data_IF_310949447808
#
_entry.id   IF_310949447808
#
_cell.length_a   1.000
_cell.length_b   1.000
_cell.length_c   1.000
_cell.angle_alpha   90.00
_cell.angle_beta   90.00
_cell.angle_gamma   90.00
#
_symmetry.space_group_name_H-M   'P 1'
#
loop_
_entity.id
_entity.type
_entity.pdbx_description
1 polymer ?
#
# COMPACT_ATOMS: atom_id res chain seq x y z
N UNK A 1 11.98 -15.12 -25.65
CA UNK A 1 12.71 -14.95 -24.91
C UNK A 1 12.89 -13.74 -23.94
N UNK A 2 11.86 -12.47 -24.36
CA UNK A 2 10.79 -11.29 -23.34
C UNK A 2 10.11 -12.11 -22.55
N UNK A 3 9.42 -12.98 -23.20
CA UNK A 3 8.12 -13.48 -21.99
C UNK A 3 8.33 -14.42 -21.23
N UNK A 4 9.46 -15.05 -21.59
CA UNK A 4 10.36 -15.97 -20.21
C UNK A 4 10.46 -15.15 -19.14
N UNK A 5 11.41 -14.11 -19.55
CA UNK A 5 12.17 -12.82 -18.90
C UNK A 5 11.22 -12.51 -17.82
N UNK A 6 10.02 -12.07 -18.38
CA UNK A 6 8.91 -11.57 -17.82
C UNK A 6 8.12 -12.31 -16.53
N UNK A 7 8.21 -13.72 -17.05
CA UNK A 7 7.65 -14.50 -16.13
C UNK A 7 8.39 -14.90 -14.93
N UNK A 8 9.40 -15.01 -15.13
CA UNK A 8 10.72 -15.13 -14.21
C UNK A 8 11.02 -13.92 -13.20
N UNK A 9 10.43 -12.83 -13.80
CA UNK A 9 10.45 -11.36 -13.02
C UNK A 9 9.27 -10.90 -12.01
N UNK A 10 7.98 -11.57 -12.91
CA UNK A 10 6.55 -11.79 -11.94
C UNK A 10 6.76 -12.94 -11.05
N UNK A 11 7.32 -14.19 -11.39
CA UNK A 11 7.41 -14.89 -10.36
C UNK A 11 8.60 -14.44 -9.05
N UNK A 12 9.70 -13.88 -9.46
CA UNK A 12 10.61 -13.11 -8.21
C UNK A 12 9.93 -12.25 -7.46
N UNK A 13 9.07 -11.19 -7.77
CA UNK A 13 8.42 -10.01 -7.47
C UNK A 13 7.12 -10.67 -6.62
N UNK A 14 6.52 -11.68 -7.33
CA UNK A 14 5.17 -12.52 -6.11
C UNK A 14 6.43 -13.39 -4.83
N UNK A 15 7.34 -13.77 -5.24
CA UNK A 15 8.28 -14.59 -3.81
C UNK A 15 8.31 -13.23 -2.63
N UNK A 16 9.00 -12.16 -3.07
CA UNK A 16 9.31 -10.74 -2.77
C UNK A 16 8.52 -10.46 -2.08
N UNK A 17 7.41 -10.04 -2.93
CA UNK A 17 5.88 -9.61 -1.96
C UNK A 17 5.95 -10.54 -1.14
N UNK A 18 5.74 -11.99 -1.03
CA UNK A 18 5.61 -13.09 0.03
C UNK A 18 6.43 -12.48 1.06
N UNK A 19 7.24 -12.73 1.15
CA UNK A 19 8.57 -12.24 1.86
C UNK A 19 8.29 -11.05 2.76
N UNK A 20 8.11 -10.12 1.65
CA UNK A 20 7.85 -8.63 2.50
C UNK A 20 6.48 -8.82 3.02
N UNK A 21 5.47 -9.36 2.85
CA UNK A 21 3.74 -9.36 3.36
C UNK A 21 4.15 -10.30 4.27
N UNK A 22 4.89 -11.13 4.61
CA UNK A 22 5.37 -12.06 5.63
C UNK A 22 6.10 -11.31 7.09
N UNK A 23 6.99 -10.63 6.78
CA UNK A 23 7.61 -9.14 7.28
C UNK A 23 6.65 -8.46 8.10
N UNK A 24 5.47 -7.72 7.28
CA UNK A 24 4.56 -6.93 8.06
C UNK A 24 3.17 -7.42 8.02
N UNK A 25 3.57 -8.76 8.23
CA UNK A 25 1.98 -9.48 8.62
C UNK A 25 2.25 -9.26 10.58
N UNK A 26 2.80 -9.06 10.98
CA UNK A 26 3.20 -8.76 12.69
C UNK A 26 2.71 -7.37 12.58
N UNK A 27 2.86 -6.77 11.56
CA UNK A 27 2.29 -5.28 11.45
C UNK A 27 1.05 -4.92 11.59
N UNK A 28 0.14 -6.08 11.11
CA UNK A 28 -1.24 -6.26 10.61
C UNK A 28 -1.56 -6.51 12.23
N UNK A 29 -1.02 -7.41 12.65
CA UNK A 29 -1.40 -7.83 13.60
C UNK A 29 -1.79 -6.65 15.09
N UNK A 30 -0.67 -5.50 14.87
CA UNK A 30 -0.57 -4.92 15.79
C UNK A 30 -1.58 -4.08 15.29
N UNK A 31 -2.83 -3.89 15.88
CA UNK A 31 -3.74 -3.08 16.62
C UNK A 31 -3.13 -1.18 17.43
N UNK A 32 -2.05 -1.28 17.26
CA UNK A 32 -1.51 0.07 17.25
C UNK A 32 -2.30 1.05 16.60
N UNK A 33 -2.73 2.08 17.47
CA UNK A 33 -3.45 3.41 16.75
C UNK A 33 -2.27 4.24 16.36
N UNK A 34 -1.12 3.58 15.97
CA UNK A 34 0.28 4.96 15.85
C UNK A 34 0.56 4.90 14.62
N UNK A 35 0.75 6.29 13.92
CA UNK A 35 1.01 6.93 12.75
C UNK A 35 1.58 5.66 12.13
N UNK A 36 2.64 5.13 12.29
CA UNK A 36 3.67 3.97 12.53
C UNK A 36 2.84 2.78 11.77
N UNK A 37 2.21 2.53 12.48
CA UNK A 37 1.11 1.20 12.42
C UNK A 37 -0.18 1.33 11.08
N UNK A 38 -0.58 2.39 10.86
CA UNK A 38 -1.22 2.75 9.84
C UNK A 38 -0.30 3.09 8.86
N UNK A 39 0.43 3.44 8.89
CA UNK A 39 1.61 3.61 7.58
C UNK A 39 1.59 1.94 7.03
N UNK A 40 2.11 1.20 8.29
CA UNK A 40 2.89 0.00 7.63
C UNK A 40 1.91 -1.15 6.92
N UNK A 41 0.70 -0.74 8.14
CA UNK A 41 -0.72 -1.54 7.21
C UNK A 41 -1.11 -1.06 5.38
N UNK A 42 -0.66 0.64 5.77
CA UNK A 42 -1.16 0.80 4.46
C UNK A 42 -0.37 0.53 2.85
N UNK A 43 1.48 0.23 3.56
CA UNK A 43 2.27 -0.03 2.49
C UNK A 43 1.75 -1.48 2.27
N UNK A 44 1.86 -2.22 3.45
CA UNK A 44 1.24 -3.92 3.04
C UNK A 44 0.09 -4.07 2.12
N UNK A 45 -0.88 -3.39 2.45
CA UNK A 45 -2.02 -3.63 1.56
C UNK A 45 -2.28 -3.18 0.34
N UNK A 46 -1.47 -1.84 -0.21
CA UNK A 46 -0.41 -1.84 -1.15
C UNK A 46 0.11 -2.51 -2.14
N UNK A 47 1.12 -3.39 -1.44
CA UNK A 47 2.05 -4.55 -1.66
C UNK A 47 0.97 -5.52 -2.18
N UNK A 48 0.14 -6.34 -1.78
CA UNK A 48 -1.22 -7.05 -1.45
C UNK A 48 -1.89 -7.11 -3.12
N UNK A 49 -2.26 -5.91 -3.55
CA UNK A 49 -2.77 -5.20 -4.56
C UNK A 49 -2.05 -5.79 -5.81
N UNK A 50 -0.93 -5.91 -5.89
CA UNK A 50 0.44 -6.34 -6.79
C UNK A 50 -0.14 -7.95 -7.10
N UNK A 51 -0.70 -8.23 -6.18
CA UNK A 51 -0.51 -9.99 -6.07
C UNK A 51 -1.44 -10.50 -7.51
N UNK A 52 -2.85 -9.94 -7.37
CA UNK A 52 -3.83 -9.84 -7.90
C UNK A 52 -3.63 -9.81 -9.52
N UNK A 53 -3.00 -8.82 -9.60
CA UNK A 53 -2.98 -8.13 -11.09
C UNK A 53 -1.84 -8.94 -11.78
N UNK A 54 -0.63 -9.30 -11.21
CA UNK A 54 0.59 -10.13 -11.61
C UNK A 54 -0.28 -11.66 -11.99
N UNK A 55 -0.67 -12.03 -11.28
CA UNK A 55 -1.58 -13.30 -11.26
C UNK A 55 -2.04 -13.54 -12.30
N UNK A 56 -3.31 -12.49 -12.20
CA UNK A 56 -4.00 -12.39 -13.68
C UNK A 56 -3.11 -12.27 -15.04
N UNK A 57 -2.54 -11.29 -15.47
CA UNK A 57 -2.11 -10.94 -16.57
C UNK A 57 -1.28 -11.57 -17.14
N UNK A 58 -0.10 -11.72 -15.78
CA UNK A 58 1.37 -12.84 -16.58
C UNK A 58 1.11 -14.33 -16.37
N UNK A 59 0.23 -14.94 -15.27
CA UNK A 59 0.20 -15.95 -14.98
C UNK A 59 -1.38 -16.61 -15.69
N UNK A 60 -2.33 -16.18 -15.04
CA UNK A 60 -3.53 -17.06 -15.61
C UNK A 60 -4.30 -17.01 -16.93
N UNK A 61 -3.65 -15.48 -17.29
CA UNK A 61 -4.08 -14.96 -19.45
C UNK A 61 -3.19 -15.97 -19.72
N UNK A 62 -2.01 -16.44 -19.55
CA UNK A 62 -1.45 -17.69 -19.98
C UNK A 62 -2.08 -19.31 -19.73
N UNK A 63 -2.72 -19.48 -19.01
CA UNK A 63 -3.16 -20.43 -18.58
C UNK A 63 -4.70 -20.98 -18.98
N UNK A 64 -5.14 -19.65 -19.34
CA UNK A 64 -6.48 -20.29 -19.75
C UNK A 64 -6.87 -18.77 -20.56
N UNK A 65 -7.05 -18.52 -21.26
CA UNK A 65 -7.07 -16.74 -21.70
C UNK A 65 -8.65 -16.57 -21.88
N UNK A 66 -9.77 -17.62 -22.11
CA UNK A 66 -10.61 -18.24 -22.44
C UNK A 66 -11.67 -17.10 -20.90
N UNK A 67 -10.99 -18.45 -19.78
CA UNK A 67 -11.87 -17.45 -18.41
C UNK A 67 -11.23 -15.85 -18.22
N UNK A 68 -10.23 -15.67 -18.47
CA UNK A 68 -9.78 -14.46 -18.36
C UNK A 68 -10.55 -13.08 -19.04
N UNK A 69 -10.81 -13.68 -20.66
CA UNK A 69 -11.24 -12.57 -21.07
C UNK A 69 -13.11 -12.77 -20.63
N UNK A 70 -13.71 -13.79 -20.75
CA UNK A 70 -14.82 -13.86 -19.59
C UNK A 70 -15.31 -13.16 -18.33
N UNK A 71 -14.12 -12.80 -17.60
CA UNK A 71 -13.76 -12.28 -16.48
C UNK A 71 -14.09 -10.40 -16.79
N UNK A 72 -12.93 -10.43 -17.94
CA UNK A 72 -12.67 -9.13 -18.55
C UNK A 72 -12.12 -8.41 -17.51
N UNK A 73 -11.24 -6.89 -18.14
CA UNK A 73 -10.18 -6.54 -17.00
C UNK A 73 -10.76 -5.33 -16.12
N UNK A 74 -12.75 -4.88 -16.31
CA UNK A 74 -13.03 -4.23 -15.73
C UNK A 74 -13.18 -4.95 -13.63
N UNK A 75 -13.56 -6.13 -13.61
CA UNK A 75 -14.00 -6.67 -12.39
C UNK A 75 -12.57 -6.50 -11.81
N UNK A 76 -11.44 -7.16 -12.29
CA UNK A 76 -10.20 -7.38 -11.62
C UNK A 76 -9.49 -6.08 -11.55
N UNK A 77 -9.45 -5.19 -12.39
CA UNK A 77 -9.19 -3.96 -12.04
C UNK A 77 -9.60 -2.98 -11.22
N UNK A 78 -11.26 -3.48 -10.66
CA UNK A 78 -12.39 -2.47 -9.74
C UNK A 78 -11.32 -3.67 -8.44
N UNK A 79 -11.50 -4.51 -8.37
CA UNK A 79 -10.53 -5.15 -6.84
C UNK A 79 -9.69 -4.66 -6.75
N UNK A 80 -8.54 -4.86 -7.53
CA UNK A 80 -7.04 -3.86 -6.93
C UNK A 80 -7.45 -2.67 -6.93
N UNK A 81 -8.24 -1.85 -7.66
CA UNK A 81 -8.05 -0.38 -7.17
C UNK A 81 -8.67 -0.17 -5.66
N UNK A 82 -9.57 -0.72 -5.57
CA UNK A 82 -10.33 -1.07 -4.40
C UNK A 82 -9.16 -1.31 -2.80
N UNK A 83 -8.72 -2.34 -2.98
CA UNK A 83 -7.43 -2.86 -1.95
C UNK A 83 -6.36 -1.55 -2.11
N UNK A 84 -5.98 -0.60 -3.40
CA UNK A 84 -5.41 0.58 -3.19
C UNK A 84 -5.57 1.55 -2.33
N UNK A 85 -7.54 2.40 -2.47
CA UNK A 85 -8.02 2.61 -1.92
C UNK A 85 -7.78 2.29 -0.31
N UNK A 86 -8.00 1.24 0.02
CA UNK A 86 -7.92 0.70 1.42
C UNK A 86 -6.37 1.02 2.10
N UNK A 87 -5.50 0.45 1.13
CA UNK A 87 -4.19 1.02 1.56
C UNK A 87 -3.62 2.36 1.70
N UNK A 88 -4.18 2.97 0.55
CA UNK A 88 -3.88 4.57 0.98
C UNK A 88 -4.63 5.69 2.09
N UNK A 89 -5.90 4.67 2.58
CA UNK A 89 -6.60 5.38 3.01
C UNK A 89 -6.05 5.06 4.77
N UNK A 90 -5.33 4.06 4.84
CA UNK A 90 -4.21 3.51 6.15
C UNK A 90 -3.44 4.90 5.59
N UNK A 91 -2.40 5.15 4.90
CA UNK A 91 -1.22 6.50 4.41
C UNK A 91 -1.81 7.45 5.12
N UNK A 92 -3.16 7.63 4.46
CA UNK A 92 -3.49 9.01 4.62
C UNK A 92 -3.48 8.97 6.26
N UNK A 93 -4.72 8.08 7.04
CA UNK A 93 -4.67 8.28 8.28
C UNK A 93 -3.42 8.43 8.98
N UNK A 94 -2.43 7.59 8.93
CA UNK A 94 -1.06 7.76 9.36
C UNK A 94 -0.30 9.37 9.45
N UNK A 95 -0.57 9.89 7.86
CA UNK A 95 -0.07 10.85 8.22
C UNK A 95 -0.94 11.97 8.89
N UNK A 96 -2.30 11.97 8.84
CA UNK A 96 -3.19 12.75 9.82
C UNK A 96 -2.63 12.78 11.53
N UNK A 97 -2.21 11.32 11.60
CA UNK A 97 -2.04 10.72 13.08
C UNK A 97 -0.58 12.22 13.14
N UNK A 98 0.37 11.82 12.34
CA UNK A 98 1.45 12.92 12.12
C UNK A 98 1.35 14.37 13.38
N UNK A 99 0.19 15.16 12.33
CA UNK A 99 0.33 16.18 12.65
C UNK A 99 -0.14 16.50 13.83
N UNK A 100 0.66 17.39 15.08
CA UNK A 100 0.49 17.74 16.09
C UNK A 100 -1.07 18.24 16.81
N UNK A 101 -1.50 17.41 17.80
CA UNK A 101 -2.84 17.73 18.55
C UNK A 101 -3.14 19.51 18.45
N UNK A 102 -2.36 20.37 18.41
CA UNK A 102 -3.19 21.71 18.76
C UNK A 102 -3.53 21.74 17.10
N UNK A 103 -2.96 21.21 15.90
CA UNK A 103 -3.18 21.55 14.49
C UNK A 103 -4.44 20.66 13.93
N UNK A 104 -4.21 19.37 14.73
CA UNK A 104 -4.61 18.18 13.94
C UNK A 104 -6.12 18.52 13.51
N UNK A 105 -7.13 18.90 14.75
CA UNK A 105 -8.67 19.24 14.46
C UNK A 105 -9.15 20.27 13.09
N UNK A 106 -7.87 20.91 12.68
CA UNK A 106 -7.98 21.88 11.06
C UNK A 106 -8.33 20.98 9.71
N UNK A 107 -7.56 19.90 9.86
CA UNK A 107 -7.50 19.20 8.80
C UNK A 107 -8.05 17.59 9.06
N UNK A 108 -8.57 17.28 7.73
CA UNK A 108 -8.99 15.86 7.68
C UNK A 108 -8.36 14.84 7.11
N UNK A 109 -8.39 13.80 6.95
CA UNK A 109 -7.87 12.69 6.55
C UNK A 109 -7.54 13.34 4.91
N UNK A 110 -8.14 13.83 4.31
CA UNK A 110 -7.63 14.14 3.24
C UNK A 110 -7.02 15.54 2.66
N UNK A 111 -7.09 16.27 3.76
CA UNK A 111 -6.07 17.53 3.62
C UNK A 111 -5.02 17.20 4.50
N UNK A 112 -4.58 16.11 5.21
CA UNK A 112 -3.86 16.37 6.18
C UNK A 112 -2.25 16.08 5.04
N UNK A 113 -1.96 15.42 3.98
CA UNK A 113 -1.01 15.83 3.15
C UNK A 113 -0.63 16.94 3.06
N UNK A 114 -1.40 17.86 2.68
CA UNK A 114 -1.20 19.39 2.51
C UNK A 114 -0.77 20.21 3.81
N UNK A 115 -0.55 19.63 5.03
CA UNK A 115 0.01 19.93 6.10
C UNK A 115 1.41 20.39 6.05
N UNK A 116 1.58 21.64 6.18
CA UNK A 116 2.94 22.62 5.63
C UNK A 116 4.13 21.76 6.52
N UNK A 117 3.88 21.27 8.16
CA UNK A 117 4.93 20.62 8.82
C UNK A 117 5.35 19.63 8.42
N UNK A 118 6.17 19.78 7.29
CA UNK A 118 7.33 18.56 6.60
C UNK A 118 8.69 19.32 6.63
N UNK A 119 8.76 19.98 7.84
CA UNK A 119 10.30 20.69 8.48
C UNK A 119 10.29 20.14 9.57
N UNK A 120 11.82 19.22 9.65
CA UNK A 120 12.49 19.32 10.84
C UNK A 120 12.55 20.91 11.63
N UNK A 121 11.68 21.28 11.93
CA UNK A 121 12.16 22.38 12.95
C UNK A 121 13.05 21.81 13.95
N UNK A 122 14.34 22.01 14.22
CA UNK A 122 15.18 21.29 14.89
C UNK A 122 14.82 21.66 15.88
N UNK A 123 15.07 20.73 17.11
CA UNK A 123 14.42 20.56 18.16
C UNK A 123 15.31 21.52 18.84
N UNK A 124 14.87 22.90 19.49
CA UNK A 124 15.02 24.30 19.78
C UNK A 124 15.60 23.27 21.73
N UNK A 125 16.68 22.84 21.79
CA UNK A 125 17.25 22.35 22.76
C UNK A 125 17.58 23.45 23.50
N UNK A 126 16.96 24.21 24.64
CA UNK A 126 17.17 24.42 25.80
C UNK A 126 18.67 25.44 25.60
N UNK A 127 18.62 27.19 25.52
CA UNK A 127 18.81 28.04 25.89
C UNK A 127 18.21 27.83 27.37
N UNK A 128 18.72 27.41 28.24
CA UNK A 128 18.92 28.02 29.65
C UNK A 128 19.65 29.29 29.80
#
# INVERSE_FOLDING_TARGET
MLATLNLFLAAILLCAGVLAARGFMPHLDFWGRSAAGYLARGLAICALSAFPRLFVWDVAWRINADLVMRVGPGPINLVVNLILLIGLWHILKARHLTIPEPHRGRYSIFTAPFYPGCVFTKPRWRRK
#
